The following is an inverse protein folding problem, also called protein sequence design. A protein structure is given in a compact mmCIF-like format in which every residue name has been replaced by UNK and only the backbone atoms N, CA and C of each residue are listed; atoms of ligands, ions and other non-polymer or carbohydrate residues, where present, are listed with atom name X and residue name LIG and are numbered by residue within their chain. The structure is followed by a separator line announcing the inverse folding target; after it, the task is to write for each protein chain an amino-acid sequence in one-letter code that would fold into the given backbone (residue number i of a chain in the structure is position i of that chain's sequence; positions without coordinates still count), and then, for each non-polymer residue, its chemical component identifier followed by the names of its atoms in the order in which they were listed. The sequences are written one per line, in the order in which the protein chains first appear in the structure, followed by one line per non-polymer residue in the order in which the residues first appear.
data_IF_047450613932
#
_entry.id   IF_047450613932
#
_cell.length_a   1.000
_cell.length_b   1.000
_cell.length_c   1.000
_cell.angle_alpha   90.00
_cell.angle_beta   90.00
_cell.angle_gamma   90.00
#
_symmetry.space_group_name_H-M   'P 1'
#
loop_
_entity.id
_entity.type
_entity.pdbx_description
1 polymer ?
#
# COMPACT_ATOMS: atom_id res chain seq x y z
N UNK A 1 -14.54 -23.41 -8.02
CA UNK A 1 -13.75 -22.32 -9.15
C UNK A 1 -12.45 -22.06 -9.40
N UNK A 2 -11.95 -22.17 -10.91
CA UNK A 2 -10.69 -22.33 -11.22
C UNK A 2 -9.83 -21.64 -10.53
N UNK A 3 -9.88 -20.43 -10.43
CA UNK A 3 -8.88 -19.56 -9.90
C UNK A 3 -8.61 -20.26 -8.73
N UNK A 4 -9.55 -20.67 -7.34
CA UNK A 4 -9.29 -21.27 -6.24
C UNK A 4 -8.71 -22.41 -6.57
N UNK A 5 -8.27 -22.89 -7.53
CA UNK A 5 -6.87 -23.80 -7.54
C UNK A 5 -6.07 -23.21 -8.21
N UNK A 6 -5.71 -22.25 -8.77
CA UNK A 6 -4.61 -21.73 -9.03
C UNK A 6 -4.39 -20.86 -7.76
N UNK A 7 -4.45 -20.30 -7.06
CA UNK A 7 -4.15 -19.68 -5.78
C UNK A 7 -3.65 -20.71 -5.03
N UNK A 8 -4.17 -22.02 -5.16
CA UNK A 8 -3.51 -23.01 -3.90
C UNK A 8 -2.67 -23.66 -4.29
N UNK A 9 -2.29 -23.32 -5.55
CA UNK A 9 -1.13 -23.95 -6.30
C UNK A 9 0.52 -23.32 -6.51
N UNK A 10 -0.51 -21.81 -6.17
CA UNK A 10 0.82 -20.91 -6.23
C UNK A 10 1.56 -20.31 -4.99
N UNK A 11 0.52 -20.82 -3.52
CA UNK A 11 0.83 -20.02 -2.40
C UNK A 11 -0.11 -20.76 -1.32
N UNK A 12 1.14 -21.14 -0.05
CA UNK A 12 0.33 -21.37 1.20
C UNK A 12 -0.65 -20.68 1.92
N UNK A 13 -1.85 -19.98 1.71
CA UNK A 13 -2.74 -19.35 2.30
C UNK A 13 -1.73 -18.82 3.44
N UNK A 14 -1.94 -19.35 4.21
CA UNK A 14 -1.07 -18.77 5.72
C UNK A 14 0.14 -18.09 5.47
N UNK A 15 0.98 -18.54 5.26
CA UNK A 15 2.41 -18.41 4.76
C UNK A 15 2.44 -17.00 3.55
N UNK A 16 1.61 -16.99 3.01
CA UNK A 16 1.54 -15.62 2.38
C UNK A 16 0.95 -14.34 2.42
N UNK A 17 -0.46 -14.60 3.86
CA UNK A 17 -0.82 -13.20 4.85
C UNK A 17 0.19 -13.13 5.52
N UNK A 18 0.92 -14.06 6.74
CA UNK A 18 2.04 -13.93 7.25
C UNK A 18 3.08 -12.95 6.59
N UNK A 19 3.52 -13.15 5.34
CA UNK A 19 4.87 -12.88 4.96
C UNK A 19 4.33 -11.42 3.94
N UNK A 20 2.87 -11.00 4.67
CA UNK A 20 2.32 -9.81 3.92
C UNK A 20 2.63 -8.87 5.33
N UNK A 21 2.00 -9.47 5.75
CA UNK A 21 1.69 -9.09 7.45
C UNK A 21 3.57 -8.39 7.95
N UNK A 22 4.16 -9.75 7.42
CA UNK A 22 5.97 -8.99 7.78
C UNK A 22 6.22 -7.80 7.08
N UNK A 23 6.11 -7.83 5.83
CA UNK A 23 6.19 -6.51 5.07
C UNK A 23 5.82 -5.37 5.03
N UNK A 24 4.33 -5.07 5.77
CA UNK A 24 3.90 -4.13 6.51
C UNK A 24 4.39 -3.29 7.37
N UNK A 25 4.50 -4.28 8.32
CA UNK A 25 5.18 -3.84 9.37
C UNK A 25 6.41 -3.51 9.88
N UNK A 26 7.31 -4.16 8.75
CA UNK A 26 8.54 -3.96 8.49
C UNK A 26 8.96 -2.41 8.18
N UNK A 27 7.78 -1.98 6.93
CA UNK A 27 8.06 -0.91 6.26
C UNK A 27 7.28 0.61 6.60
N UNK A 28 6.39 -0.04 7.07
CA UNK A 28 5.52 1.08 8.02
C UNK A 28 5.36 1.40 9.68
N UNK A 29 6.20 0.17 10.30
CA UNK A 29 6.44 0.49 11.66
C UNK A 29 7.79 0.01 11.87
N UNK A 30 8.45 0.47 13.07
CA UNK A 30 9.69 -0.11 13.83
C UNK A 30 9.32 -1.30 14.56
N UNK A 31 9.06 -1.34 15.68
CA UNK A 31 8.39 -2.52 16.34
C UNK A 31 7.01 -2.53 16.79
N UNK A 32 6.51 -3.32 17.57
CA UNK A 32 5.55 -3.08 18.57
C UNK A 32 5.29 -2.03 19.80
N UNK A 33 6.99 -2.47 19.87
CA UNK A 33 7.06 -1.30 21.24
C UNK A 33 8.18 -0.09 20.92
N UNK A 34 7.92 0.52 19.93
CA UNK A 34 8.71 1.65 18.97
C UNK A 34 7.51 2.71 19.95
N UNK A 35 8.20 3.38 20.29
CA UNK A 35 8.08 5.10 20.88
C UNK A 35 7.44 5.85 19.48
N UNK A 36 8.14 5.24 18.34
CA UNK A 36 7.90 6.34 17.13
C UNK A 36 6.64 6.56 16.01
N UNK A 37 6.19 4.98 16.36
CA UNK A 37 5.40 4.26 15.52
C UNK A 37 4.20 3.78 16.21
N UNK A 38 3.11 3.32 16.21
CA UNK A 38 1.87 2.79 16.54
C UNK A 38 1.11 1.97 15.92
N UNK A 39 1.11 0.22 15.70
CA UNK A 39 0.85 -0.53 15.07
C UNK A 39 -1.08 -0.66 15.26
N UNK A 40 -1.55 -0.39 14.43
CA UNK A 40 -3.29 -0.08 14.58
C UNK A 40 -3.51 -2.10 15.41
N UNK A 41 -4.67 -1.70 16.53
CA UNK A 41 -5.22 -3.21 17.07
C UNK A 41 -5.52 -4.47 16.58
N UNK A 42 -5.54 -4.53 15.10
CA UNK A 42 -5.78 -5.11 14.21
C UNK A 42 -5.23 -6.56 14.60
N UNK A 43 -6.33 -7.36 15.21
CA UNK A 43 -6.11 -8.80 15.77
C UNK A 43 -6.26 -9.49 14.49
N UNK A 44 -7.09 -9.64 13.91
CA UNK A 44 -6.96 -10.85 12.78
C UNK A 44 -7.82 -10.14 11.00
N UNK A 45 -7.32 -10.89 10.32
CA UNK A 45 -7.46 -10.65 8.71
C UNK A 45 -8.20 -12.27 8.42
N UNK A 46 -9.22 -12.04 7.52
CA UNK A 46 -9.72 -13.07 7.20
C UNK A 46 -9.37 -12.63 5.38
N UNK A 47 -9.09 -13.95 5.34
CA UNK A 47 -8.83 -14.19 3.43
C UNK A 47 -10.33 -14.37 2.71
N UNK A 48 -11.10 -13.90 1.87
CA UNK A 48 -12.52 -14.50 1.44
C UNK A 48 -11.69 -14.33 -0.29
N UNK A 49 -11.55 -15.61 -0.95
CA UNK A 49 -11.53 -15.90 -2.43
C UNK A 49 -13.30 -15.50 -2.96
N UNK A 50 -13.72 -14.91 -3.48
CA UNK A 50 -15.06 -15.33 -4.39
C UNK A 50 -14.84 -14.40 -5.78
N UNK A 51 -15.77 -15.28 -6.54
CA UNK A 51 -15.69 -14.60 -7.93
C UNK A 51 -16.63 -13.19 -7.49
N UNK A 52 -16.04 -12.27 -7.90
CA UNK A 52 -16.18 -10.42 -7.93
C UNK A 52 -16.11 -9.67 -9.13
N UNK A 53 -16.16 -8.81 -9.75
CA UNK A 53 -15.44 -7.85 -10.50
C UNK A 53 -14.13 -7.50 -10.04
N UNK A 54 -13.45 -6.47 -10.35
CA UNK A 54 -12.34 -6.07 -9.80
C UNK A 54 -10.98 -7.37 -9.57
N UNK A 55 -9.97 -6.83 -8.69
CA UNK A 55 -9.10 -7.29 -8.14
C UNK A 55 -9.24 -7.56 -6.96
N UNK A 56 -9.43 -7.10 -5.71
CA UNK A 56 -9.55 -6.95 -4.53
C UNK A 56 -10.19 -6.00 -3.39
N UNK A 57 -10.27 -5.82 -2.46
CA UNK A 57 -10.91 -4.92 -1.84
C UNK A 57 -10.66 -5.16 -0.01
N UNK A 58 -10.15 -4.51 0.83
CA UNK A 58 -10.23 -5.01 2.00
C UNK A 58 -11.61 -4.02 2.85
N UNK A 59 -12.07 -4.68 3.11
CA UNK A 59 -13.03 -3.92 4.68
C UNK A 59 -13.04 -4.38 6.16
N UNK A 60 -13.55 -3.42 7.14
CA UNK A 60 -13.48 -3.84 8.23
C UNK A 60 -15.02 -4.68 8.47
N UNK A 61 -15.16 -5.09 9.74
CA UNK A 61 -16.28 -6.22 10.22
C UNK A 61 -16.69 -5.44 11.13
N UNK A 62 -18.45 -5.23 10.61
CA UNK A 62 -19.31 -4.22 11.75
C UNK A 62 -19.54 -4.67 13.36
N UNK A 63 -19.08 -5.76 13.11
CA UNK A 63 -19.25 -6.08 14.48
C UNK A 63 -18.29 -6.12 15.47
N UNK A 64 -16.65 -6.47 14.71
CA UNK A 64 -15.29 -6.03 15.47
C UNK A 64 -14.32 -5.32 14.67
N UNK A 65 -14.15 -3.89 14.92
CA UNK A 65 -13.37 -2.66 14.44
C UNK A 65 -11.79 -3.47 14.38
N UNK A 66 -11.52 -4.67 14.91
CA UNK A 66 -10.26 -4.69 15.09
C UNK A 66 -10.31 -5.90 14.09
N UNK A 67 -11.31 -6.75 13.17
CA UNK A 67 -11.05 -7.79 12.84
C UNK A 67 -11.56 -6.99 10.86
N UNK A 68 -10.27 -7.48 10.34
CA UNK A 68 -10.63 -7.01 8.89
C UNK A 68 -10.76 -8.32 7.82
N UNK A 69 -11.11 -8.08 6.85
CA UNK A 69 -11.31 -9.04 5.38
C UNK A 69 -10.61 -8.34 4.29
N UNK A 70 -9.82 -9.12 3.61
CA UNK A 70 -9.41 -9.14 2.32
C UNK A 70 -10.26 -10.16 1.38
N UNK A 71 -11.20 -9.58 0.37
CA UNK A 71 -11.63 -10.31 -0.52
C UNK A 71 -11.24 -9.57 -2.09
N UNK A 72 -10.55 -11.60 -2.19
CA UNK A 72 -9.80 -11.16 -4.04
C UNK A 72 -10.82 -12.20 -4.22
N UNK A 73 -10.73 -11.71 -5.65
CA UNK A 73 -11.08 -11.94 -7.09
C UNK A 73 -10.53 -13.24 -7.34
N UNK A 74 -11.60 -14.36 -7.53
CA UNK A 74 -10.80 -15.58 -8.14
C UNK A 74 -11.29 -15.11 -9.86
N UNK A 75 -11.81 -14.71 -9.99
CA UNK A 75 -11.88 -14.30 -11.83
C UNK A 75 -10.63 -13.89 -12.27
N UNK A 76 -9.84 -12.63 -11.43
CA UNK A 76 -8.85 -12.22 -11.59
C UNK A 76 -7.91 -12.73 -11.96
N UNK A 77 -8.05 -13.90 -10.40
CA UNK A 77 -6.48 -15.02 -10.28
C UNK A 77 -6.14 -15.44 -11.02
N UNK A 78 -7.71 -16.62 -11.99
CA UNK A 78 -7.77 -17.42 -12.74
C UNK A 78 -7.11 -16.58 -14.48
N UNK A 79 -7.17 -15.52 -14.19
CA UNK A 79 -6.25 -14.53 -15.79
C UNK A 79 -5.19 -13.97 -15.54
N UNK A 80 -4.85 -14.51 -14.14
CA UNK A 80 -3.24 -14.04 -13.97
C UNK A 80 -1.97 -15.33 -14.88
N UNK A 81 -1.28 -14.67 -15.79
CA UNK A 81 -0.43 -14.84 -16.46
C UNK A 81 0.46 -16.55 -15.61
N UNK A 82 0.90 -17.42 -15.66
CA UNK A 82 1.76 -18.71 -15.01
C UNK A 82 2.91 -17.77 -14.83
N UNK A 83 3.59 -17.55 -15.46
CA UNK A 83 4.84 -17.11 -15.20
C UNK A 83 4.97 -15.66 -14.01
N UNK A 84 3.55 -15.24 -13.74
CA UNK A 84 3.54 -14.28 -12.41
C UNK A 84 2.34 -14.38 -11.15
N UNK A 85 1.65 -15.51 -11.57
CA UNK A 85 0.68 -16.13 -10.35
C UNK A 85 1.70 -15.96 -9.05
N UNK A 86 2.22 -16.46 -8.96
CA UNK A 86 3.14 -16.26 -6.88
C UNK A 86 2.90 -14.99 -7.27
N UNK A 87 3.94 -14.07 -8.08
CA UNK A 87 4.36 -13.08 -7.58
C UNK A 87 3.13 -11.78 -7.47
N UNK A 88 1.82 -11.97 -8.46
CA UNK A 88 0.73 -11.23 -8.42
C UNK A 88 -0.13 -11.44 -7.41
N UNK A 89 -0.20 -12.61 -6.86
CA UNK A 89 -1.08 -13.07 -5.66
C UNK A 89 0.02 -12.26 -4.48
N UNK A 90 0.75 -12.93 -4.24
CA UNK A 90 1.56 -11.84 -3.47
C UNK A 90 1.43 -10.39 -3.12
N UNK A 91 2.26 -10.01 -4.28
CA UNK A 91 1.65 -8.04 -4.61
C UNK A 91 0.46 -7.79 -3.79
N UNK A 92 -0.62 -8.36 -4.93
CA UNK A 92 -2.38 -7.75 -4.65
C UNK A 92 -1.93 -8.14 -2.51
N UNK A 93 -1.91 -9.49 -2.33
CA UNK A 93 -2.69 -9.48 -0.95
C UNK A 93 -1.68 -8.67 -0.09
N UNK A 94 -0.27 -8.35 -0.80
CA UNK A 94 0.98 -7.15 0.30
C UNK A 94 -0.30 -6.09 -0.17
N UNK A 95 -0.54 -5.28 -0.79
CA UNK A 95 -1.27 -3.80 -1.10
C UNK A 95 -2.57 -4.36 -0.23
N UNK A 96 -3.61 -5.08 -0.45
CA UNK A 96 -4.92 -5.31 0.64
C UNK A 96 -4.35 -5.20 2.43
N UNK A 97 -3.38 -5.76 2.59
CA UNK A 97 -2.60 -5.96 3.66
C UNK A 97 -2.64 -4.82 4.55
N UNK A 98 -1.87 -3.71 3.47
CA UNK A 98 -1.63 -2.56 4.65
C UNK A 98 -3.11 -1.69 4.41
N UNK A 99 -3.79 -1.90 3.57
CA UNK A 99 -4.95 -1.60 4.32
C UNK A 99 -5.54 -1.79 5.41
N UNK A 100 -5.34 -3.00 6.22
CA UNK A 100 -6.02 -3.53 7.38
C UNK A 100 -4.63 -2.99 8.41
N UNK A 101 -3.71 -2.34 8.29
CA UNK A 101 -2.68 -1.95 8.88
C UNK A 101 -2.45 -0.28 8.62
N UNK A 102 -2.73 0.72 7.63
CA UNK A 102 -2.78 1.68 7.65
C UNK A 102 -3.33 2.96 8.07
N UNK A 103 -2.82 4.15 8.42
CA UNK A 103 -3.89 5.37 8.73
C UNK A 103 -4.51 6.47 7.94
N UNK A 104 -5.41 6.63 8.29
CA UNK A 104 -6.19 7.34 7.24
C UNK A 104 -6.70 9.20 7.57
N UNK A 105 -6.14 9.64 8.73
CA UNK A 105 -6.12 10.96 9.22
C UNK A 105 -7.72 11.01 9.60
N UNK A 106 -8.23 10.09 10.05
CA UNK A 106 -9.50 10.14 10.57
C UNK A 106 -10.49 10.33 9.36
N UNK A 107 -10.75 9.40 7.92
CA UNK A 107 -11.14 9.66 6.82
C UNK A 107 -10.98 10.33 6.00
N UNK A 108 -9.85 11.78 6.30
CA UNK A 108 -9.41 12.55 5.47
C UNK A 108 -8.74 12.77 4.73
N UNK A 109 -7.39 11.52 4.56
CA UNK A 109 -6.94 11.25 3.71
C UNK A 109 -7.36 11.30 2.31
N UNK A 110 -6.77 11.45 1.14
CA UNK A 110 -7.24 11.60 -0.21
C UNK A 110 -7.15 10.34 -0.14
N UNK A 111 -7.94 9.63 -1.12
CA UNK A 111 -7.66 8.30 -1.47
C UNK A 111 -6.54 7.72 -2.49
N UNK A 112 -6.25 8.34 -3.41
CA UNK A 112 -5.22 8.33 -4.03
C UNK A 112 -3.80 8.23 -2.73
N UNK A 113 -3.55 9.02 -2.30
CA UNK A 113 -2.28 8.47 -1.16
C UNK A 113 -2.76 7.45 -0.34
N UNK A 114 -3.74 6.83 -0.06
CA UNK A 114 -3.98 5.49 0.71
C UNK A 114 -3.73 4.65 -0.13
N UNK A 115 -3.89 4.53 -1.73
CA UNK A 115 -3.75 3.20 -2.66
C UNK A 115 -2.45 3.38 -2.64
N UNK A 116 -1.64 5.27 -2.84
CA UNK A 116 -0.23 5.34 -2.93
C UNK A 116 0.83 4.77 -2.09
N UNK A 117 0.03 4.74 -0.56
CA UNK A 117 1.25 4.14 0.76
C UNK A 117 1.36 2.27 0.29
N UNK A 118 -0.02 1.53 0.08
CA UNK A 118 -0.24 0.47 -0.22
C UNK A 118 0.87 0.30 -1.37
N UNK A 119 0.66 0.78 -2.95
CA UNK A 119 1.46 0.26 -3.88
C UNK A 119 3.27 0.50 -3.22
N UNK A 120 3.37 1.71 -2.54
CA UNK A 120 4.64 1.75 -2.11
C UNK A 120 5.70 0.65 -1.59
N UNK A 121 4.91 -0.16 -0.55
CA UNK A 121 4.83 -1.29 0.19
C UNK A 121 5.07 -2.54 -0.85
N UNK A 122 3.96 -2.92 -1.40
CA UNK A 122 4.18 -3.48 -2.63
C UNK A 122 5.43 -3.72 -3.55
N UNK A 123 6.12 -1.81 -3.80
CA UNK A 123 6.94 -1.78 -4.71
C UNK A 123 8.15 -2.31 -3.73
N UNK A 124 8.16 -1.96 -2.44
CA UNK A 124 9.56 -2.39 -1.68
C UNK A 124 9.66 -3.57 -0.99
N UNK A 125 8.56 -4.22 -1.22
CA UNK A 125 8.27 -6.12 -1.15
C UNK A 125 9.00 -6.66 -2.10
N UNK A 126 9.69 -5.67 -3.40
CA UNK A 126 9.70 -6.48 -4.52
C UNK A 126 8.57 -7.42 -5.75
N UNK A 127 7.49 -6.93 -5.23
CA UNK A 127 6.20 -7.21 -5.93
C UNK A 127 5.74 -6.55 -6.96
N UNK A 128 6.39 -5.23 -7.44
CA UNK A 128 5.94 -4.38 -8.39
C UNK A 128 5.25 -5.55 -10.06
N UNK A 129 4.30 -5.02 -10.17
CA UNK A 129 4.39 -6.05 -11.78
C UNK A 129 5.21 -5.31 -12.60
N UNK A 130 5.06 -5.80 -13.96
CA UNK A 130 6.61 -5.54 -14.80
C UNK A 130 6.03 -4.38 -15.87
N UNK A 131 4.40 -3.92 -16.02
CA UNK A 131 4.59 -3.07 -16.67
C UNK A 131 4.14 -1.42 -15.61
N UNK A 132 4.97 -1.58 -14.25
CA UNK A 132 4.42 -0.23 -13.56
C UNK A 132 5.61 0.66 -14.24
N UNK A 133 5.71 1.94 -14.20
CA UNK A 133 6.45 3.11 -14.77
C UNK A 133 6.23 4.41 -13.83
N UNK A 134 7.46 4.45 -13.84
CA UNK A 134 7.67 6.03 -13.36
C UNK A 134 7.45 7.23 -14.04
N UNK A 135 6.15 7.82 -13.59
CA UNK A 135 5.42 8.87 -14.30
C UNK A 135 5.24 9.76 -13.73
N UNK A 136 5.47 11.15 -13.81
CA UNK A 136 4.95 12.35 -12.76
C UNK A 136 4.31 13.72 -14.21
N UNK A 137 2.82 12.50 -14.60
CA UNK A 137 1.77 13.47 -15.09
C UNK A 137 0.85 13.50 -14.17
N UNK A 138 -0.25 14.88 -14.68
CA UNK A 138 -1.39 14.91 -14.00
C UNK A 138 -1.24 15.21 -12.75
N UNK A 139 -2.18 14.84 -11.42
CA UNK A 139 -2.32 14.64 -9.70
C UNK A 139 -0.86 13.69 -9.60
N UNK A 140 0.08 14.88 -8.10
CA UNK A 140 0.79 13.44 -7.43
C UNK A 140 -0.30 12.28 -6.78
N UNK A 141 -1.58 12.68 -6.42
CA UNK A 141 -2.88 11.56 -5.75
C UNK A 141 -3.35 10.64 -6.58
N UNK A 142 -2.59 10.98 -8.35
CA UNK A 142 -3.75 9.75 -8.54
C UNK A 142 -3.66 8.35 -8.16
N UNK A 143 -2.65 8.09 -7.47
CA UNK A 143 -3.08 6.87 -6.46
C UNK A 143 -1.82 5.73 -7.17
N UNK A 144 -2.66 4.35 -6.96
CA UNK A 144 -1.73 3.42 -6.93
C UNK A 144 -0.40 3.60 -7.11
N UNK A 145 0.36 2.81 -8.31
CA UNK A 145 1.87 2.83 -8.66
C UNK A 145 2.20 4.42 -9.11
N UNK A 146 1.37 4.98 -9.54
CA UNK A 146 1.93 6.78 -9.56
C UNK A 146 2.04 7.08 -8.45
N UNK A 147 1.53 7.76 -7.38
CA UNK A 147 1.64 7.48 -5.86
C UNK A 147 2.71 7.19 -5.28
N UNK A 148 2.80 5.48 -5.70
CA UNK A 148 3.92 5.35 -5.08
C UNK A 148 5.16 4.84 -5.14
N UNK A 149 5.36 5.28 -6.22
CA UNK A 149 6.91 5.73 -7.20
C UNK A 149 7.12 7.66 -6.44
N UNK A 150 6.45 8.13 -6.46
CA UNK A 150 6.64 9.81 -5.47
C UNK A 150 6.80 9.38 -4.73
N UNK A 151 6.06 8.33 -3.40
CA UNK A 151 6.50 8.24 -2.38
C UNK A 151 7.66 7.74 -2.35
N UNK A 152 8.55 6.93 -3.15
CA UNK A 152 9.60 6.19 -3.17
C UNK A 152 10.30 7.40 -3.44
N UNK A 153 10.38 8.03 -4.31
CA UNK A 153 11.16 9.45 -4.19
C UNK A 153 11.48 9.92 -3.02
N UNK A 154 10.00 10.43 -2.37
CA UNK A 154 10.26 11.01 -1.28
C UNK A 154 11.22 10.57 0.36
N UNK A 155 10.56 9.50 0.17
CA UNK A 155 11.56 8.08 0.85
C UNK A 155 13.34 8.35 0.75
N UNK A 156 13.78 8.73 -0.75
CA UNK A 156 14.65 8.64 -1.05
C UNK A 156 15.75 9.84 -0.77
N UNK A 157 14.78 10.56 -1.16
CA UNK A 157 14.91 12.67 -0.91
C UNK A 157 15.42 12.88 0.48
N UNK A 158 14.58 12.67 1.48
CA UNK A 158 13.85 13.15 2.80
C UNK A 158 14.62 11.85 4.05
N UNK A 159 15.35 10.62 3.63
CA UNK A 159 15.66 9.76 3.96
C UNK A 159 14.90 8.89 4.27
N UNK A 160 15.57 7.50 5.03
CA UNK A 160 15.39 5.56 4.86
C UNK A 160 13.72 6.46 5.97
N UNK A 161 12.93 6.02 6.67
CA UNK A 161 11.62 6.08 7.28
C UNK A 161 10.76 7.85 7.36
N UNK A 162 10.83 7.62 6.24
CA UNK A 162 10.23 9.44 5.95
C UNK A 162 8.31 8.94 5.36
N UNK A 163 8.17 7.54 4.80
CA UNK A 163 7.10 7.09 4.89
C UNK A 163 6.13 6.38 5.93
N UNK A 164 7.39 5.82 6.81
CA UNK A 164 6.89 5.37 7.93
C UNK A 164 6.48 6.81 8.88
N UNK A 165 7.09 7.82 8.74
CA UNK A 165 6.68 9.11 9.92
C UNK A 165 5.45 9.75 8.95
N UNK A 166 5.04 9.40 7.98
CA UNK A 166 3.93 9.88 7.19
C UNK A 166 2.46 9.20 7.76
N UNK A 167 2.95 7.54 7.68
CA UNK A 167 1.68 6.66 8.33
C UNK A 167 1.70 7.24 9.59
N UNK A 168 2.12 7.58 10.40
CA UNK A 168 2.21 7.67 12.00
C UNK A 168 1.72 9.15 11.92
N UNK A 169 2.09 9.79 11.30
CA UNK A 169 1.33 11.25 10.98
C UNK A 169 -0.42 11.52 10.78
N UNK A 170 -0.95 10.46 10.07
CA UNK A 170 -1.92 9.87 9.43
C UNK A 170 -2.72 9.59 10.68
N UNK A 171 -2.11 9.01 12.08
CA UNK A 171 -2.87 8.28 12.82
C UNK A 171 -2.98 9.51 13.69
N UNK A 172 -2.57 10.89 13.63
CA UNK A 172 -2.52 11.63 14.90
C UNK A 172 -3.07 12.54 13.98
N UNK A 173 -3.15 13.35 13.45
CA UNK A 173 -3.99 14.83 12.78
C UNK A 173 -4.79 14.30 11.20
N UNK A 174 -6.07 15.18 11.82
CA UNK A 174 -6.58 15.56 10.26
C UNK A 174 -5.64 15.86 9.27
N UNK A 175 -5.96 15.05 7.90
CA UNK A 175 -5.20 15.43 6.67
C UNK A 175 -5.52 16.85 6.06
N UNK A 176 -4.01 18.15 6.22
CA UNK A 176 -4.67 19.35 5.74
C UNK A 176 -3.40 19.50 4.60
N UNK A 177 -3.96 19.46 3.42
CA UNK A 177 -2.59 19.14 2.20
C UNK A 177 -0.79 19.85 2.36
N UNK A 178 -1.46 21.02 2.43
CA UNK A 178 -0.09 22.14 2.51
C UNK A 178 0.46 22.18 4.15
N UNK A 179 -0.28 21.88 5.03
CA UNK A 179 0.05 22.08 6.23
C UNK A 179 0.61 20.58 6.85
N UNK A 180 0.13 19.56 6.06
CA UNK A 180 0.83 18.22 6.23
C UNK A 180 1.89 17.90 5.99
N UNK A 181 2.52 18.45 4.49
CA UNK A 181 3.72 18.00 3.88
C UNK A 181 5.01 18.83 4.49
N UNK A 182 4.25 20.25 4.42
CA UNK A 182 5.49 21.07 4.79
C UNK A 182 5.50 20.73 6.68
N UNK A 183 4.61 20.30 7.21
CA UNK A 183 5.29 19.73 8.89
C UNK A 183 6.13 18.78 8.51
N UNK A 184 5.84 17.21 7.61
CA UNK A 184 6.47 16.31 7.22
C UNK A 184 8.11 15.95 6.60
N UNK A 185 8.00 17.27 5.72
CA UNK A 185 9.26 17.40 4.89
C UNK A 185 9.29 19.04 4.64
N UNK A 186 9.48 20.29 5.19
CA UNK A 186 9.31 21.25 4.91
C UNK A 186 8.88 21.64 3.81
N UNK A 187 8.11 21.22 3.15
CA UNK A 187 7.93 21.61 1.73
C UNK A 187 6.90 21.13 0.90
N UNK A 188 5.72 22.00 0.76
CA UNK A 188 4.52 21.76 -0.39
C UNK A 188 4.50 20.89 -1.22
N UNK A 189 3.57 19.73 -1.20
CA UNK A 189 3.40 18.39 -2.26
C UNK A 189 3.66 19.14 -3.74
N UNK A 190 3.31 20.32 -4.11
CA UNK A 190 3.07 20.39 -5.46
C UNK A 190 4.34 21.25 -5.98
N UNK A 191 5.34 21.31 -4.82
CA UNK A 191 6.66 21.95 -4.72
C UNK A 191 7.33 20.49 -5.04
N UNK A 192 6.84 19.62 -4.30
CA UNK A 192 7.67 17.84 -4.51
C UNK A 192 7.71 17.42 -5.48
N UNK A 193 6.31 17.59 -5.85
CA UNK A 193 5.74 16.69 -7.53
C UNK A 193 6.49 17.57 -8.28
N UNK A 194 7.02 18.55 -8.41
CA UNK A 194 7.39 19.69 -9.90
C UNK A 194 8.88 19.36 -9.45
N UNK A 195 9.37 18.59 -8.39
CA UNK A 195 10.92 18.19 -8.06
C UNK A 195 10.85 17.00 -8.80
N UNK A 196 10.22 16.25 -8.21
CA UNK A 196 9.72 14.74 -8.57
C UNK A 196 10.05 14.72 -10.47
N UNK A 197 8.65 15.54 -11.05
CA UNK A 197 8.90 15.77 -12.06
C UNK A 197 10.75 16.36 -13.20
N UNK A 198 10.72 16.79 -12.60
CA UNK A 198 12.15 17.59 -13.11
C UNK A 198 13.30 16.45 -13.20
N UNK A 199 13.42 15.36 -11.95
CA UNK A 199 14.34 14.30 -12.14
C UNK A 199 13.72 13.28 -12.91
N UNK A 200 12.66 12.98 -13.29
CA UNK A 200 12.72 12.36 -14.35
C UNK A 200 12.45 12.52 -15.73
N UNK A 201 12.74 13.75 -16.23
CA UNK A 201 12.88 14.54 -17.12
C UNK A 201 14.57 14.35 -17.59
N UNK A 202 15.12 14.48 -16.05
CA UNK A 202 16.89 14.21 -16.22
C UNK A 202 17.02 12.87 -16.42
N UNK A 203 16.61 12.02 -16.35
CA UNK A 203 16.83 10.40 -16.38
C UNK A 203 16.46 10.05 -17.56
N UNK A 204 15.37 10.53 -18.39
CA UNK A 204 14.92 10.30 -20.52
C UNK A 204 16.22 10.57 -21.14
#
# INVERSE_FOLDING_TARGET
HEGSLVFLKAVIASKALEKSVQSVLSLLYHSPDSQTTTVPTTRSVTLILRSMPGVAYTTGSDLDDDHKEIHFSLDYIHGISESRKKDEIMGVLTHEMVHCYQYNAFGTCPGGLIEGIADWVRLNSDLSPPHWRKEAGGKWDAGYQHTGYFLEYIEHRFGKGTIRRLNEKLRIKKYHEKQFWTELVGRPVEQLWGDYSDVLDKEK
#
